data_IF_138388011950
#
_entry.id   IF_138388011950
#
_cell.length_a   1.000
_cell.length_b   1.000
_cell.length_c   1.000
_cell.angle_alpha   90.00
_cell.angle_beta   90.00
_cell.angle_gamma   90.00
#
_symmetry.space_group_name_H-M   'P 1'
#
loop_
_entity.id
_entity.type
_entity.pdbx_description
1 polymer ?
#
# COMPACT_ATOMS: atom_id res chain seq x y z
N UNK A 1 -30.89 -9.49 -24.00
CA UNK A 1 -30.69 -8.74 -22.69
C UNK A 1 -29.40 -9.47 -22.13
N UNK A 2 -27.94 -9.47 -22.14
CA UNK A 2 -26.83 -9.97 -21.65
C UNK A 2 -26.34 -9.31 -20.12
N UNK A 3 -26.82 -10.28 -19.11
CA UNK A 3 -26.25 -9.53 -17.99
C UNK A 3 -25.03 -9.90 -17.42
N UNK A 4 -24.36 -9.00 -17.91
CA UNK A 4 -22.85 -8.59 -17.85
C UNK A 4 -22.23 -8.95 -15.83
N UNK A 5 -21.60 -10.14 -16.34
CA UNK A 5 -20.90 -10.64 -15.25
C UNK A 5 -19.84 -10.10 -14.42
N UNK A 6 -20.15 -9.53 -13.66
CA UNK A 6 -18.96 -8.74 -12.85
C UNK A 6 -18.16 -9.42 -13.10
N UNK A 7 -16.68 -9.15 -13.01
CA UNK A 7 -15.66 -9.60 -12.89
C UNK A 7 -15.07 -10.38 -11.48
N UNK A 8 -14.99 -11.73 -11.46
CA UNK A 8 -15.43 -12.59 -10.17
C UNK A 8 -13.21 -12.12 -9.83
N UNK A 9 -12.93 -11.43 -9.11
CA UNK A 9 -11.52 -11.38 -8.17
C UNK A 9 -11.61 -12.30 -6.96
N UNK A 10 -10.54 -13.18 -7.43
CA UNK A 10 -10.12 -13.64 -5.72
C UNK A 10 -11.62 -14.44 -5.20
N UNK A 11 -12.66 -15.07 -5.87
CA UNK A 11 -13.63 -15.71 -5.67
C UNK A 11 -14.65 -15.11 -4.84
N UNK A 12 -14.76 -14.06 -4.38
CA UNK A 12 -15.40 -12.89 -4.21
C UNK A 12 -16.36 -12.23 -4.90
N UNK A 13 -17.86 -12.49 -4.82
CA UNK A 13 -18.58 -11.84 -5.86
C UNK A 13 -18.93 -10.73 -5.12
N UNK A 14 -19.03 -9.14 -5.63
CA UNK A 14 -19.12 -7.82 -4.72
C UNK A 14 -20.51 -7.68 -6.11
N UNK A 15 -21.89 -7.16 -5.00
CA UNK A 15 -22.51 -6.79 -5.55
C UNK A 15 -22.58 -5.20 -5.88
N UNK A 16 -23.38 -4.86 -6.62
CA UNK A 16 -23.46 -3.40 -6.77
C UNK A 16 -23.61 -2.49 -6.00
N UNK A 17 -23.97 -2.84 -4.78
CA UNK A 17 -24.58 -2.08 -3.45
C UNK A 17 -23.01 -2.37 -2.65
N UNK A 18 -22.12 -3.65 -2.76
CA UNK A 18 -21.33 -3.54 -2.08
C UNK A 18 -20.18 -2.68 -2.09
N UNK A 19 -20.03 -2.68 -3.95
CA UNK A 19 -18.79 -1.69 -4.82
C UNK A 19 -19.77 0.02 -4.26
N UNK A 20 -20.62 0.69 -4.23
CA UNK A 20 -21.02 1.73 -3.97
C UNK A 20 -20.75 2.05 -2.37
N UNK A 21 -21.23 1.18 -1.11
CA UNK A 21 -20.71 1.61 0.10
C UNK A 21 -18.69 1.50 0.01
N UNK A 22 -17.91 0.52 -0.90
CA UNK A 22 -16.52 0.65 -0.94
C UNK A 22 -16.06 1.70 -1.63
N UNK A 23 -16.52 1.97 -2.08
CA UNK A 23 -16.29 3.14 -3.25
C UNK A 23 -16.25 4.96 -2.11
N UNK A 24 -17.91 4.89 -1.31
CA UNK A 24 -17.93 5.87 -0.57
C UNK A 24 -16.82 5.63 0.99
N UNK A 25 -16.47 4.68 1.31
CA UNK A 25 -15.76 4.35 2.16
C UNK A 25 -14.04 4.54 2.29
N UNK A 26 -13.92 4.49 0.93
CA UNK A 26 -12.64 4.73 -0.12
C UNK A 26 -12.74 5.97 0.14
N UNK A 27 -13.78 7.35 0.01
CA UNK A 27 -13.24 8.42 -0.34
C UNK A 27 -13.37 8.93 1.66
N UNK A 28 -14.16 8.26 2.07
CA UNK A 28 -14.55 9.24 3.37
C UNK A 28 -14.86 7.67 4.39
N UNK A 29 -13.30 7.15 5.00
CA UNK A 29 -13.14 6.24 6.03
C UNK A 29 -14.12 6.17 7.22
N UNK A 30 -14.35 7.45 7.48
CA UNK A 30 -15.09 8.13 9.08
C UNK A 30 -16.77 8.27 8.75
N UNK A 31 -17.27 7.88 7.51
CA UNK A 31 -18.38 8.33 7.02
C UNK A 31 -19.44 7.03 7.87
N UNK A 32 -20.26 7.75 8.42
CA UNK A 32 -21.09 6.78 9.52
C UNK A 32 -21.93 5.73 9.02
N UNK A 33 -22.37 4.58 8.92
CA UNK A 33 -23.20 3.74 8.67
C UNK A 33 -24.50 4.06 7.79
N UNK A 34 -25.08 5.19 9.11
CA UNK A 34 -26.22 5.57 8.78
C UNK A 34 -26.02 6.69 7.16
N UNK A 35 -25.11 7.30 7.03
CA UNK A 35 -24.89 8.52 6.05
C UNK A 35 -24.54 7.51 4.81
N UNK A 36 -23.68 6.54 5.17
CA UNK A 36 -23.96 5.51 4.04
C UNK A 36 -24.81 4.77 3.48
N UNK A 37 -25.73 4.60 4.68
CA UNK A 37 -26.95 3.53 4.42
C UNK A 37 -27.99 4.86 3.22
N UNK A 38 -27.84 5.82 3.83
CA UNK A 38 -28.97 6.93 3.08
C UNK A 38 -28.46 6.62 1.35
N UNK A 39 -27.34 6.38 1.33
CA UNK A 39 -26.67 6.63 -0.27
C UNK A 39 -27.22 5.27 -1.26
N UNK A 40 -27.21 4.22 -0.20
CA UNK A 40 -27.13 2.90 -0.69
C UNK A 40 -28.79 2.43 -0.40
N UNK A 41 -29.46 3.02 0.06
CA UNK A 41 -31.28 3.14 0.66
C UNK A 41 -31.12 1.65 1.21
N UNK A 42 -30.47 1.73 2.18
CA UNK A 42 -29.95 0.80 3.25
C UNK A 42 -30.38 1.29 4.89
N UNK A 43 -30.87 0.17 5.78
CA UNK A 43 -30.24 0.61 7.10
C UNK A 43 -29.00 0.47 7.46
N UNK A 44 -28.86 1.38 8.75
CA UNK A 44 -27.69 1.38 9.43
C UNK A 44 -26.57 -0.26 9.63
N UNK A 45 -27.79 -1.01 10.28
CA UNK A 45 -27.32 -2.16 10.32
C UNK A 45 -27.22 -3.07 8.88
N UNK A 46 -28.04 -3.09 8.19
CA UNK A 46 -27.94 -3.30 7.22
C UNK A 46 -26.53 -3.25 6.14
N UNK A 47 -26.11 -1.75 6.75
CA UNK A 47 -24.60 -1.61 5.93
C UNK A 47 -23.73 -2.35 6.65
N UNK A 48 -23.61 -2.20 7.77
CA UNK A 48 -23.10 -2.55 9.12
C UNK A 48 -22.21 -3.79 8.61
N UNK A 49 -23.82 -4.85 9.00
CA UNK A 49 -23.28 -6.43 8.63
C UNK A 49 -23.12 -6.84 6.77
N UNK A 50 -22.92 -5.71 6.06
CA UNK A 50 -22.28 -5.95 4.59
C UNK A 50 -20.72 -5.91 4.72
N UNK A 51 -20.59 -4.44 5.99
CA UNK A 51 -19.06 -4.39 5.53
C UNK A 51 -18.32 -5.22 6.63
N UNK A 52 -19.32 -5.84 7.51
CA UNK A 52 -18.14 -7.20 8.04
C UNK A 52 -18.29 -8.18 7.49
N UNK A 53 -18.98 -8.27 6.62
CA UNK A 53 -19.02 -9.67 5.47
C UNK A 53 -17.94 -9.45 4.54
N UNK A 54 -17.52 -8.01 4.37
CA UNK A 54 -16.55 -7.72 3.25
C UNK A 54 -15.29 -7.76 4.13
N UNK A 55 -15.01 -7.68 5.45
CA UNK A 55 -14.04 -7.44 5.98
C UNK A 55 -13.41 -9.31 6.51
N UNK A 56 -14.48 -9.51 6.69
CA UNK A 56 -14.22 -11.60 7.10
C UNK A 56 -13.82 -11.95 5.74
N UNK A 57 -14.37 -11.30 4.57
CA UNK A 57 -13.67 -12.27 3.25
C UNK A 57 -12.32 -11.55 2.69
N UNK A 58 -11.60 -10.80 3.78
CA UNK A 58 -10.79 -10.11 3.21
C UNK A 58 -10.64 -8.84 2.37
N UNK A 59 -11.73 -8.24 1.77
CA UNK A 59 -12.06 -7.14 0.76
C UNK A 59 -11.46 -5.94 1.42
N UNK A 60 -12.21 -5.60 2.97
CA UNK A 60 -12.04 -4.78 3.48
C UNK A 60 -10.65 -4.99 4.66
N UNK A 61 -9.34 -4.66 4.15
CA UNK A 61 -8.10 -5.37 5.38
C UNK A 61 -8.44 -4.47 6.64
N UNK A 62 -8.65 -3.06 6.76
CA UNK A 62 -8.65 -2.01 7.92
C UNK A 62 -9.38 -1.00 7.12
N UNK A 63 -8.68 -0.22 8.34
CA UNK A 63 -9.58 1.52 8.02
C UNK A 63 -8.08 2.16 8.81
N UNK A 64 -7.36 2.90 7.85
CA UNK A 64 -6.17 3.66 8.24
C UNK A 64 -6.89 5.21 8.23
N UNK A 65 -5.45 6.11 8.92
CA UNK A 65 -5.67 7.23 8.52
C UNK A 65 -4.62 7.86 7.38
N UNK A 66 -4.34 8.84 6.72
CA UNK A 66 -3.76 9.10 5.36
C UNK A 66 -3.44 10.53 6.32
N UNK A 67 -1.68 10.43 6.80
CA UNK A 67 -1.07 11.71 7.28
C UNK A 67 -0.08 12.22 6.30
N UNK A 68 0.28 13.53 6.48
CA UNK A 68 0.77 14.35 5.74
C UNK A 68 2.22 13.95 6.58
N UNK A 69 3.10 13.38 5.66
CA UNK A 69 4.38 12.74 5.92
C UNK A 69 5.91 14.07 6.26
N UNK A 70 5.50 15.24 5.81
CA UNK A 70 6.39 16.12 5.84
C UNK A 70 6.05 16.92 6.96
N UNK A 71 4.60 16.72 7.91
CA UNK A 71 4.14 17.30 9.38
C UNK A 71 5.35 16.38 9.96
N UNK A 72 5.08 15.23 9.88
CA UNK A 72 5.72 14.21 10.54
C UNK A 72 7.37 14.09 10.76
N UNK A 73 7.87 15.10 10.02
CA UNK A 73 9.55 15.23 9.46
C UNK A 73 9.92 14.20 8.26
N UNK A 74 9.20 14.05 7.49
CA UNK A 74 9.58 13.08 6.77
C UNK A 74 9.69 14.10 5.32
N UNK A 75 10.65 14.36 4.75
CA UNK A 75 10.71 15.86 4.19
C UNK A 75 11.70 15.25 2.42
N UNK A 76 11.96 13.92 2.42
CA UNK A 76 12.41 13.24 1.26
C UNK A 76 12.13 11.91 1.14
N UNK A 77 11.79 11.40 0.10
CA UNK A 77 11.46 10.17 -0.61
C UNK A 77 12.21 10.19 -1.56
N UNK A 78 12.29 8.43 -1.76
CA UNK A 78 13.09 7.84 -2.65
C UNK A 78 12.24 6.14 -2.96
N UNK A 79 12.91 6.18 -4.33
CA UNK A 79 12.39 4.61 -4.90
C UNK A 79 14.09 4.13 -5.33
N UNK A 80 14.18 2.82 -4.46
CA UNK A 80 15.84 2.12 -4.60
C UNK A 80 15.53 0.63 -5.39
N UNK A 81 15.81 0.76 -6.40
CA UNK A 81 15.87 -0.60 -6.95
C UNK A 81 17.28 -1.16 -6.54
N UNK A 82 16.58 -2.61 -6.44
CA UNK A 82 17.88 -3.57 -5.12
C UNK A 82 18.18 -4.37 -6.40
N UNK A 83 19.23 -4.81 -6.63
CA UNK A 83 20.16 -6.20 -7.43
C UNK A 83 20.59 -7.06 -6.02
N UNK A 84 20.31 -8.00 -6.34
CA UNK A 84 20.40 -8.95 -5.44
C UNK A 84 21.80 -9.93 -5.81
N UNK A 85 22.15 -10.64 -4.63
CA UNK A 85 23.18 -11.22 -5.06
C UNK A 85 22.57 -12.84 -5.74
N UNK A 86 23.23 -13.59 -6.43
CA UNK A 86 22.18 -15.06 -6.71
C UNK A 86 21.96 -15.78 -5.49
N UNK A 87 20.88 -16.56 -5.78
CA UNK A 87 20.08 -17.31 -4.46
C UNK A 87 20.06 -16.43 -3.42
N UNK A 88 20.13 -15.38 -2.87
CA UNK A 88 18.69 -14.24 -2.24
C UNK A 88 17.78 -14.49 -2.65
N UNK A 89 16.42 -14.86 -1.98
CA UNK A 89 15.15 -15.10 -2.18
C UNK A 89 14.39 -13.50 -1.66
N UNK A 90 12.86 -13.59 -2.04
CA UNK A 90 11.78 -12.57 -1.48
C UNK A 90 12.17 -12.70 -0.16
N UNK A 91 11.90 -13.43 0.76
CA UNK A 91 11.96 -13.76 2.74
C UNK A 91 13.02 -13.14 2.76
N UNK A 92 14.19 -13.42 2.69
CA UNK A 92 16.03 -12.58 2.80
C UNK A 92 15.31 -11.24 3.08
N UNK A 93 15.28 -10.92 1.44
CA UNK A 93 15.07 -9.36 1.18
C UNK A 93 14.06 -8.44 2.42
N UNK A 94 13.16 -9.07 2.28
CA UNK A 94 11.45 -9.18 3.33
C UNK A 94 12.22 -8.81 4.87
N UNK A 95 12.77 -9.81 5.42
CA UNK A 95 14.07 -9.95 6.81
C UNK A 95 14.57 -8.60 6.69
N UNK A 96 15.51 -8.52 5.93
CA UNK A 96 16.44 -7.30 5.50
C UNK A 96 15.54 -6.00 6.02
N UNK A 97 14.90 -5.55 4.92
CA UNK A 97 14.01 -4.71 5.13
C UNK A 97 13.32 -4.13 6.46
N UNK A 98 12.62 -5.35 6.47
CA UNK A 98 11.86 -4.59 7.92
C UNK A 98 12.20 -4.28 9.00
N UNK A 99 13.87 -4.00 9.02
CA UNK A 99 14.72 -3.32 10.07
C UNK A 99 14.91 -1.55 10.46
N UNK A 100 14.35 -1.75 8.85
CA UNK A 100 14.22 -0.08 8.56
C UNK A 100 13.20 0.31 8.40
N UNK A 101 13.24 1.35 9.69
CA UNK A 101 11.82 2.40 9.86
C UNK A 101 11.68 3.12 8.52
N UNK A 102 12.74 4.11 8.19
CA UNK A 102 12.52 4.45 6.96
C UNK A 102 11.56 3.88 5.67
N UNK A 103 11.62 2.15 5.68
CA UNK A 103 11.11 1.66 4.34
C UNK A 103 9.52 2.06 4.51
N UNK A 104 8.74 2.43 3.49
CA UNK A 104 7.26 2.76 3.57
C UNK A 104 6.98 1.39 2.80
N UNK A 105 7.43 0.84 1.80
CA UNK A 105 7.23 -0.21 1.00
C UNK A 105 8.04 -1.01 0.35
N UNK A 106 8.16 -2.15 0.14
CA UNK A 106 8.90 -2.72 -1.00
C UNK A 106 7.97 -4.00 -1.64
N UNK A 107 8.66 -4.05 -2.64
CA UNK A 107 8.29 -5.24 -3.76
C UNK A 107 8.88 -5.94 -4.63
N UNK A 108 8.62 -7.04 -4.15
CA UNK A 108 9.69 -7.90 -5.99
C UNK A 108 8.98 -7.44 -6.95
N UNK A 109 9.65 -7.15 -8.15
CA UNK A 109 9.55 -6.53 -9.54
C UNK A 109 10.07 -7.40 -10.85
N UNK A 110 9.33 -7.50 -11.35
CA UNK A 110 9.76 -8.13 -12.77
C UNK A 110 10.73 -6.81 -13.78
N UNK A 111 12.28 -7.85 -14.53
CA UNK A 111 13.21 -6.73 -14.93
C UNK A 111 14.00 -7.08 -14.65
N UNK A 112 14.75 -6.04 -14.51
CA UNK A 112 16.53 -6.23 -13.70
C UNK A 112 16.12 -6.05 -12.65
N UNK A 113 15.88 -4.94 -11.84
CA UNK A 113 16.43 -5.35 -9.87
C UNK A 113 15.09 -6.36 -9.53
N UNK A 114 15.77 -6.86 -8.67
CA UNK A 114 14.84 -8.17 -7.71
C UNK A 114 13.85 -7.33 -7.06
N UNK A 115 14.21 -5.78 -6.41
CA UNK A 115 13.28 -5.80 -5.73
C UNK A 115 13.01 -3.97 -5.74
N UNK A 116 11.96 -3.11 -5.57
CA UNK A 116 11.90 -1.92 -5.75
C UNK A 116 11.22 -1.77 -3.77
N UNK A 117 12.12 -0.46 -3.68
CA UNK A 117 12.08 -0.03 -1.84
C UNK A 117 11.77 1.08 -2.57
N UNK A 118 10.23 1.64 -1.38
CA UNK A 118 10.14 3.00 -1.10
C UNK A 118 10.37 3.65 0.18
N UNK A 119 11.52 4.83 -0.24
CA UNK A 119 12.16 5.37 1.21
C UNK A 119 11.24 6.88 1.92
N UNK A 120 11.14 6.69 2.95
CA UNK A 120 11.23 8.27 3.34
C UNK A 120 12.48 8.51 4.78
N UNK A 121 12.81 9.53 4.46
CA UNK A 121 14.03 10.21 5.14
C UNK A 121 13.54 11.58 5.58
N UNK A 122 13.83 12.30 7.00
CA UNK A 122 13.87 13.57 7.24
C UNK A 122 14.79 14.02 6.20
N UNK A 123 15.77 14.48 5.52
CA UNK A 123 16.29 15.18 4.82
C UNK A 123 17.23 13.97 3.63
N UNK A 124 17.96 14.53 2.74
CA UNK A 124 18.92 13.92 1.91
C UNK A 124 20.08 13.49 3.05
N UNK A 125 20.58 13.82 3.71
CA UNK A 125 21.90 12.95 3.91
C UNK A 125 21.30 11.85 5.37
N UNK A 126 20.13 11.80 5.70
CA UNK A 126 19.38 10.62 6.20
C UNK A 126 19.45 9.80 5.19
N UNK A 127 18.76 10.13 4.70
CA UNK A 127 18.41 9.01 3.13
C UNK A 127 19.39 8.75 2.69
N UNK A 128 20.75 9.40 2.18
CA UNK A 128 22.00 9.13 1.94
C UNK A 128 22.89 7.59 2.66
N UNK A 129 22.26 8.36 4.51
CA UNK A 129 22.99 6.93 5.23
C UNK A 129 22.18 5.74 5.18
N UNK A 130 20.77 6.00 5.06
CA UNK A 130 19.79 4.68 5.04
C UNK A 130 20.34 3.48 3.77
N UNK A 131 20.50 4.47 2.23
CA UNK A 131 20.85 3.79 1.43
C UNK A 131 22.17 3.42 1.96
N UNK A 132 23.22 3.71 2.00
CA UNK A 132 24.37 3.20 2.67
C UNK A 132 24.06 1.96 3.17
N UNK A 133 23.37 1.99 4.40
CA UNK A 133 23.03 0.73 5.38
C UNK A 133 22.12 -0.80 4.07
N UNK A 134 21.28 0.05 3.71
CA UNK A 134 20.94 -0.97 2.54
C UNK A 134 22.05 -2.06 1.97
N UNK A 135 22.55 -1.11 1.14
CA UNK A 135 23.84 -1.64 0.68
C UNK A 135 24.46 -2.36 0.87
N UNK A 136 24.88 -2.02 2.57
CA UNK A 136 25.82 -3.38 3.83
C UNK A 136 25.12 -4.50 3.52
N UNK A 137 23.66 -4.36 3.60
CA UNK A 137 22.89 -6.09 3.56
C UNK A 137 23.48 -6.97 2.79
N UNK A 138 23.67 -8.22 3.17
CA UNK A 138 24.60 -9.46 2.88
C UNK A 138 24.07 -9.88 1.70
N UNK A 139 22.50 -9.88 1.37
CA UNK A 139 21.86 -10.09 0.06
C UNK A 139 22.36 -9.03 -1.34
N UNK A 140 22.00 -7.98 -0.76
CA UNK A 140 22.58 -6.65 -1.89
C UNK A 140 24.26 -6.82 -2.23
N UNK A 141 23.74 -6.70 -4.03
CA UNK A 141 24.91 -6.85 -4.35
C UNK A 141 24.86 -5.10 -4.96
N UNK A 142 23.70 -4.56 -5.71
CA UNK A 142 23.57 -3.07 -5.84
C UNK A 142 22.70 -2.54 -5.91
N UNK A 143 22.71 -1.28 -5.89
CA UNK A 143 21.42 -0.24 -5.11
C UNK A 143 21.74 0.68 -6.65
N UNK A 144 20.40 1.15 -7.35
CA UNK A 144 20.08 2.79 -7.68
C UNK A 144 19.03 3.02 -7.04
N UNK A 145 19.09 4.52 -6.91
CA UNK A 145 18.39 5.28 -6.14
C UNK A 145 17.65 6.94 -7.16
N UNK A 146 16.48 6.93 -7.04
CA UNK A 146 16.12 7.60 -7.64
C UNK A 146 14.99 8.97 -6.35
N UNK A 147 15.53 10.14 -6.43
CA UNK A 147 15.03 10.70 -5.37
C UNK A 147 13.45 11.10 -5.75
N UNK A 148 12.59 11.14 -5.14
CA UNK A 148 11.42 12.06 -5.19
C UNK A 148 11.41 13.67 -5.15
N UNK A 149 11.26 14.61 -6.64
CA UNK A 149 11.47 15.83 -6.64
C UNK A 149 10.13 16.45 -6.01
N UNK A 150 9.15 15.92 -6.92
CA UNK A 150 7.41 16.06 -6.75
C UNK A 150 6.48 14.98 -6.92
N UNK A 151 6.21 15.24 -6.23
CA UNK A 151 4.73 14.17 -6.65
C UNK A 151 3.73 14.75 -8.12
N UNK A 152 3.24 14.47 -9.06
CA UNK A 152 2.48 14.44 -9.76
C UNK A 152 0.97 14.71 -9.34
N UNK A 153 1.06 13.69 -8.84
CA UNK A 153 -1.00 13.04 -8.75
C UNK A 153 -0.65 12.10 -7.20
N UNK A 154 -1.95 12.49 -6.27
CA UNK A 154 -1.64 11.53 -5.21
C UNK A 154 -2.65 12.52 -4.09
#
# INVERSE_FOLDING_TARGET
>A
MSMSRSPEVGGVSLDETDRLLLAHLGRDGRASYAEIGLLANLSATAVRRRIDRLRSRGVVRGFTVVLDPELLGWQTEAFVEIYCRARTGPEEILASLRQFPEVVAAWTVTGDPDALVHLRASDTKHLEAVIERIRREPGVQRSRSSVVLSRLIG
#
